data_IF_705611417978
#
_entry.id   IF_705611417978
#
_cell.length_a   1.000
_cell.length_b   1.000
_cell.length_c   1.000
_cell.angle_alpha   90.00
_cell.angle_beta   90.00
_cell.angle_gamma   90.00
#
_symmetry.space_group_name_H-M   'P 1'
#
loop_
_entity.id
_entity.type
_entity.pdbx_description
1 polymer ?
#
# COMPACT_ATOMS: atom_id res chain seq x y z
N UNK A 1 36.19 -16.06 83.93
CA UNK A 1 35.89 -17.47 83.95
C UNK A 1 34.32 -18.17 83.00
N UNK A 2 34.96 -18.28 81.71
CA UNK A 2 33.65 -19.10 80.86
C UNK A 2 33.26 -20.30 81.60
N UNK A 3 32.02 -20.15 81.14
CA UNK A 3 30.96 -20.36 79.21
C UNK A 3 30.16 -20.43 79.19
N UNK A 4 29.81 -20.39 77.43
CA UNK A 4 28.96 -20.80 76.83
C UNK A 4 28.46 -21.93 76.81
N UNK A 5 26.85 -22.46 76.78
CA UNK A 5 26.73 -23.22 75.16
C UNK A 5 25.61 -22.80 74.15
N UNK A 6 25.66 -23.39 73.24
CA UNK A 6 24.81 -22.98 71.99
C UNK A 6 23.54 -23.94 72.48
N UNK A 7 22.24 -23.96 71.61
CA UNK A 7 21.47 -24.86 71.41
C UNK A 7 20.18 -25.32 71.36
N UNK A 8 19.51 -25.36 70.38
CA UNK A 8 18.25 -25.77 69.73
C UNK A 8 16.68 -25.23 70.06
N UNK A 9 15.78 -25.36 68.91
CA UNK A 9 14.49 -25.42 68.39
C UNK A 9 13.39 -24.22 69.48
N UNK A 10 12.83 -23.53 68.52
CA UNK A 10 11.41 -23.56 68.23
C UNK A 10 10.64 -24.02 67.16
N UNK A 11 9.97 -24.58 66.90
CA UNK A 11 9.30 -24.98 65.63
C UNK A 11 8.05 -24.45 65.39
N UNK A 12 7.63 -23.67 64.77
CA UNK A 12 6.17 -23.16 64.09
C UNK A 12 6.24 -23.94 62.69
N UNK A 13 4.69 -24.76 62.77
CA UNK A 13 4.36 -25.52 61.43
C UNK A 13 3.78 -24.59 60.45
N UNK A 14 4.39 -25.28 59.35
CA UNK A 14 3.28 -24.93 57.77
C UNK A 14 2.61 -23.83 57.79
N UNK A 15 2.61 -23.14 56.77
CA UNK A 15 1.80 -22.69 56.09
C UNK A 15 2.82 -22.43 54.49
N UNK A 16 2.37 -23.75 53.63
CA UNK A 16 3.05 -23.89 52.09
C UNK A 16 1.45 -23.35 51.10
N UNK A 17 2.28 -22.19 50.77
CA UNK A 17 1.37 -21.90 49.90
C UNK A 17 2.38 -21.98 48.31
N UNK A 18 1.95 -22.80 47.39
CA UNK A 18 2.65 -23.11 46.27
C UNK A 18 3.18 -21.94 45.32
N UNK A 19 4.35 -22.37 44.77
CA UNK A 19 4.79 -21.63 43.49
C UNK A 19 4.18 -21.14 42.82
N UNK A 20 3.13 -20.09 41.91
CA UNK A 20 2.56 -19.34 40.76
C UNK A 20 3.88 -18.73 40.46
N UNK A 21 4.58 -19.45 39.21
CA UNK A 21 5.39 -18.44 38.25
C UNK A 21 4.40 -17.78 37.51
N UNK A 22 4.55 -16.46 37.50
CA UNK A 22 3.94 -15.21 36.73
C UNK A 22 4.27 -15.57 35.03
N UNK A 23 3.42 -16.74 34.52
CA UNK A 23 3.50 -16.66 32.81
C UNK A 23 2.63 -15.43 32.39
N UNK A 24 2.98 -14.26 32.85
CA UNK A 24 1.83 -13.53 32.37
C UNK A 24 2.58 -11.58 32.37
N UNK A 25 4.02 -11.79 32.01
CA UNK A 25 4.86 -10.87 31.45
C UNK A 25 5.31 -10.96 29.71
N UNK A 26 4.22 -11.76 28.95
CA UNK A 26 4.49 -11.50 27.84
C UNK A 26 3.59 -10.97 26.84
N UNK A 27 2.64 -10.44 27.15
CA UNK A 27 1.26 -10.30 26.67
C UNK A 27 0.68 -8.53 26.83
N UNK A 28 0.93 -7.98 28.40
CA UNK A 28 0.90 -6.96 29.07
C UNK A 28 1.76 -5.66 29.34
N UNK A 29 3.33 -6.03 28.54
CA UNK A 29 3.64 -5.39 28.07
C UNK A 29 4.62 -4.91 26.50
N UNK A 30 3.13 -4.92 26.02
CA UNK A 30 3.52 -4.69 24.46
C UNK A 30 2.74 -3.70 24.09
N UNK A 31 2.37 -2.93 25.25
CA UNK A 31 2.40 -0.78 23.89
C UNK A 31 3.50 -0.87 23.37
N UNK A 32 2.93 -1.95 22.67
CA UNK A 32 4.31 -1.88 20.59
C UNK A 32 3.36 -0.27 20.39
N UNK A 33 4.47 0.46 20.34
CA UNK A 33 4.54 1.55 19.80
C UNK A 33 3.91 1.24 18.43
N UNK A 34 2.38 1.38 17.94
CA UNK A 34 2.30 0.73 16.59
C UNK A 34 2.90 1.90 15.72
N UNK A 35 3.43 1.41 14.64
CA UNK A 35 4.54 1.84 13.56
C UNK A 35 3.65 2.85 12.62
N UNK A 36 4.32 4.11 13.04
CA UNK A 36 4.14 5.24 12.29
C UNK A 36 3.86 5.16 10.44
N UNK A 37 2.53 5.78 9.87
CA UNK A 37 2.65 5.85 8.65
C UNK A 37 2.31 7.45 8.15
N UNK A 38 2.69 7.74 7.43
CA UNK A 38 2.29 8.90 6.52
C UNK A 38 2.28 8.40 5.01
N UNK A 39 0.69 9.30 4.38
CA UNK A 39 0.79 8.56 3.26
C UNK A 39 0.48 9.88 2.44
N UNK A 40 0.86 10.17 1.55
CA UNK A 40 0.91 11.37 0.29
C UNK A 40 0.24 10.86 -0.89
N UNK A 41 -1.02 11.71 -0.96
CA UNK A 41 -2.40 11.68 -1.68
C UNK A 41 -3.65 10.57 -1.28
N UNK A 42 -4.08 11.45 -0.51
CA UNK A 42 -5.61 10.97 0.03
C UNK A 42 -6.97 11.07 -0.96
N UNK A 43 -6.27 10.40 -2.35
CA UNK A 43 -7.09 10.05 -3.40
C UNK A 43 -8.00 8.49 -3.41
N UNK A 44 -8.93 8.10 -4.36
CA UNK A 44 -9.26 6.93 -3.82
C UNK A 44 -8.25 5.85 -4.25
N UNK A 45 -6.95 5.79 -4.62
CA UNK A 45 -6.45 4.82 -4.30
C UNK A 45 -5.43 5.17 -3.05
N UNK A 46 -5.18 5.85 -2.03
CA UNK A 46 -4.86 6.33 -1.06
C UNK A 46 -5.72 5.64 -0.14
N UNK A 47 -7.07 5.81 -0.36
CA UNK A 47 -7.68 5.66 0.59
C UNK A 47 -8.44 3.88 0.27
N UNK A 48 -8.90 3.75 -0.38
CA UNK A 48 -9.29 2.68 -0.69
C UNK A 48 -8.67 1.60 -0.84
N UNK A 49 -7.38 1.93 -1.05
CA UNK A 49 -6.22 0.63 -1.08
C UNK A 49 -5.01 1.16 0.08
N UNK A 50 -3.81 1.69 -0.64
CA UNK A 50 -2.70 1.43 0.41
C UNK A 50 -3.13 1.48 1.47
N UNK A 51 -3.76 2.94 1.88
CA UNK A 51 -3.99 3.66 3.39
C UNK A 51 -4.99 2.48 4.14
N UNK A 52 -6.10 2.03 3.35
CA UNK A 52 -6.82 1.09 4.03
C UNK A 52 -5.77 -0.06 4.38
N UNK A 53 -4.93 -0.72 3.97
CA UNK A 53 -4.26 -1.83 3.98
C UNK A 53 -3.47 -1.00 5.41
N UNK A 54 -2.69 0.10 5.26
CA UNK A 54 -1.82 0.64 6.47
C UNK A 54 -2.90 0.30 7.92
N UNK A 55 -4.09 0.92 7.45
CA UNK A 55 -5.14 1.66 8.78
C UNK A 55 -5.20 -0.28 9.52
N UNK A 56 -5.81 -0.50 8.70
CA UNK A 56 -6.13 -2.43 8.60
C UNK A 56 -5.01 -3.16 9.55
N UNK A 57 -3.74 -2.78 9.25
CA UNK A 57 -2.54 -3.69 9.94
C UNK A 57 -2.15 -2.92 11.37
N UNK A 58 -2.69 -1.61 11.75
CA UNK A 58 -3.28 -0.69 12.92
C UNK A 58 -2.00 0.01 12.92
N UNK A 59 -1.55 0.63 12.05
CA UNK A 59 -0.51 1.70 12.00
C UNK A 59 -1.07 2.67 12.12
N UNK A 60 -0.13 3.69 13.03
CA UNK A 60 -1.55 5.31 13.12
C UNK A 60 -0.51 6.20 11.59
N UNK A 61 -2.03 6.17 11.12
CA UNK A 61 -1.64 6.42 9.63
C UNK A 61 -2.32 7.88 9.78
N UNK A 62 -1.13 8.71 8.68
CA UNK A 62 -1.44 10.20 8.44
C UNK A 62 -1.74 10.34 7.14
N UNK A 63 -2.53 10.83 6.75
CA UNK A 63 -2.73 11.36 5.19
C UNK A 63 -1.92 12.86 5.26
N UNK A 64 -1.29 12.62 3.95
CA UNK A 64 -0.97 14.04 3.38
C UNK A 64 -1.34 14.35 2.00
N UNK A 65 -2.16 15.70 2.08
CA UNK A 65 -2.58 16.22 0.59
C UNK A 65 -2.76 17.96 0.39
N UNK A 66 -3.44 18.34 -0.65
CA UNK A 66 -3.83 19.88 -0.74
C UNK A 66 -5.11 19.85 -1.04
N UNK A 67 -5.99 18.88 -0.94
CA UNK A 67 -7.64 18.99 -0.78
C UNK A 67 -8.04 18.93 0.37
N UNK A 68 -8.48 20.70 0.52
CA UNK A 68 -8.33 21.02 2.34
C UNK A 68 -10.19 19.69 2.42
N UNK A 69 -11.18 20.12 1.87
CA UNK A 69 -12.20 19.34 2.11
C UNK A 69 -12.40 17.75 2.38
N UNK A 70 -11.18 17.19 2.09
CA UNK A 70 -10.85 16.18 2.15
C UNK A 70 -9.98 15.69 3.80
N UNK A 71 -9.53 16.77 3.82
CA UNK A 71 -8.35 16.50 4.87
C UNK A 71 -8.98 17.17 6.37
N UNK A 72 -9.94 18.07 5.83
CA UNK A 72 -11.18 18.70 7.26
C UNK A 72 -11.84 17.54 7.36
N UNK A 73 -12.44 16.61 6.24
CA UNK A 73 -13.05 15.51 6.79
C UNK A 73 -12.41 14.52 7.46
N UNK A 74 -11.01 14.17 6.69
CA UNK A 74 -10.62 13.06 7.96
C UNK A 74 -10.32 13.48 9.02
N UNK A 75 -9.70 14.74 9.41
CA UNK A 75 -9.83 15.18 10.66
C UNK A 75 -11.12 15.54 11.45
N UNK A 76 -12.19 15.71 10.74
CA UNK A 76 -13.16 16.06 11.88
C UNK A 76 -13.72 14.48 12.09
N UNK A 77 -13.78 13.28 11.58
CA UNK A 77 -14.20 12.21 11.62
C UNK A 77 -13.19 10.91 12.01
N UNK A 78 -12.40 11.08 11.90
CA UNK A 78 -11.63 9.96 11.74
C UNK A 78 -11.43 8.66 11.58
N UNK A 79 -12.43 8.62 10.28
CA UNK A 79 -12.95 7.17 9.89
C UNK A 79 -13.29 7.87 8.64
N UNK A 80 -13.59 6.76 7.48
CA UNK A 80 -14.66 6.66 6.35
C UNK A 80 -14.86 5.75 5.97
N UNK A 81 -15.72 5.04 5.15
CA UNK A 81 -15.96 4.00 4.58
C UNK A 81 -15.38 3.93 3.08
N UNK A 82 -15.13 2.29 2.73
CA UNK A 82 -14.74 1.77 1.69
C UNK A 82 -15.45 0.36 1.36
N UNK A 83 -16.42 1.04 -0.02
CA UNK A 83 -17.33 -0.07 -0.61
C UNK A 83 -16.40 -1.14 -1.15
N UNK A 84 -16.36 -2.17 -1.19
CA UNK A 84 -15.64 -3.53 -1.35
C UNK A 84 -16.52 -4.14 -2.38
N UNK A 85 -16.59 -3.85 -3.55
CA UNK A 85 -17.23 -4.59 -4.35
C UNK A 85 -16.38 -5.91 -5.06
N UNK A 86 -17.49 -7.47 -4.95
CA UNK A 86 -17.09 -8.54 -5.70
C UNK A 86 -18.23 -9.36 -6.02
N UNK A 87 -17.90 -10.42 -5.44
CA UNK A 87 -19.39 -11.51 -5.24
C UNK A 87 -19.96 -11.51 -4.43
N UNK A 88 -19.53 -10.39 -3.09
CA UNK A 88 -20.39 -9.97 -2.08
C UNK A 88 -20.44 -8.56 -2.43
N UNK A 89 -21.21 -7.57 -1.61
CA UNK A 89 -21.05 -6.27 -1.27
C UNK A 89 -20.66 -6.14 0.29
N UNK A 90 -19.55 -5.42 0.57
CA UNK A 90 -18.79 -5.21 1.96
C UNK A 90 -18.78 -4.01 1.87
N UNK A 91 -18.71 -3.12 3.29
CA UNK A 91 -18.44 -1.61 3.66
C UNK A 91 -17.68 -2.17 4.70
N UNK A 92 -16.29 -1.52 4.36
CA UNK A 92 -15.15 -1.92 5.33
C UNK A 92 -15.19 -0.43 6.06
N UNK A 93 -15.08 -0.32 7.34
CA UNK A 93 -14.64 0.95 7.97
C UNK A 93 -13.41 1.00 8.17
N UNK A 94 -12.90 2.19 8.04
CA UNK A 94 -11.14 2.61 8.10
C UNK A 94 -11.05 3.45 8.92
N UNK A 95 -10.69 3.14 10.15
CA UNK A 95 -10.71 4.05 11.30
C UNK A 95 -9.31 4.27 11.49
N UNK A 96 -8.90 5.32 13.05
CA UNK A 96 -8.11 5.76 13.95
C UNK A 96 -6.57 6.81 12.71
N UNK A 97 -7.50 7.19 11.59
CA UNK A 97 -7.00 7.93 10.66
C UNK A 97 -6.42 9.58 11.01
N UNK A 98 -5.83 10.74 10.66
CA UNK A 98 -5.93 11.57 10.50
C UNK A 98 -5.34 12.52 8.98
N UNK A 99 -5.27 13.78 8.85
CA UNK A 99 -4.87 14.33 7.74
C UNK A 99 -3.89 15.67 8.06
N UNK A 100 -2.90 15.58 6.97
CA UNK A 100 -2.10 17.44 7.29
C UNK A 100 -1.87 17.98 5.73
N UNK A 101 -1.71 18.98 5.62
CA UNK A 101 -1.34 19.68 4.34
C UNK A 101 0.08 19.02 3.87
N UNK A 102 0.29 18.86 2.74
CA UNK A 102 1.17 18.25 1.93
C UNK A 102 2.53 18.84 1.91
N UNK A 103 1.79 20.42 1.96
CA UNK A 103 2.86 21.54 2.03
C UNK A 103 3.07 22.28 2.81
N UNK A 104 2.50 22.30 3.85
CA UNK A 104 3.11 22.98 5.50
C UNK A 104 4.17 21.72 6.09
N UNK A 105 4.40 22.48 7.48
CA UNK A 105 5.56 22.45 8.29
C UNK A 105 5.12 21.01 9.17
N UNK A 106 3.97 20.78 9.52
CA UNK A 106 3.54 19.47 10.23
C UNK A 106 3.63 18.12 9.47
N UNK A 107 4.09 18.19 7.66
CA UNK A 107 4.10 16.98 7.05
C UNK A 107 5.82 17.03 7.26
N UNK A 108 6.78 17.94 7.05
CA UNK A 108 7.91 17.77 7.23
C UNK A 108 8.03 17.47 8.99
N UNK A 109 7.48 17.84 9.99
CA UNK A 109 7.50 17.28 11.06
C UNK A 109 6.99 15.61 11.33
N UNK A 110 6.38 15.53 10.64
CA UNK A 110 5.92 13.98 10.35
C UNK A 110 7.26 12.91 9.81
N UNK A 111 7.42 13.19 8.98
CA UNK A 111 8.46 12.79 7.91
C UNK A 111 9.81 12.21 8.75
N UNK A 112 10.39 13.56 9.74
CA UNK A 112 11.43 13.08 10.69
C UNK A 112 10.98 11.84 12.21
N UNK A 113 9.43 11.69 11.92
CA UNK A 113 9.18 10.69 12.77
C UNK A 113 8.57 9.22 12.13
N UNK A 114 8.19 9.13 11.61
CA UNK A 114 7.56 8.26 10.46
C UNK A 114 8.14 6.95 10.70
N UNK A 115 7.71 5.55 10.92
CA UNK A 115 8.50 4.48 10.26
C UNK A 115 8.41 4.19 8.55
N UNK A 116 7.44 4.62 8.06
CA UNK A 116 6.69 4.33 6.71
C UNK A 116 6.48 5.54 6.22
N UNK A 117 7.00 5.85 4.87
CA UNK A 117 5.86 6.93 4.26
C UNK A 117 5.78 6.00 2.74
N UNK A 118 4.39 6.41 2.28
CA UNK A 118 4.17 5.70 0.90
C UNK A 118 3.18 6.75 0.40
N UNK A 119 3.35 6.48 -1.00
CA UNK A 119 2.42 7.63 -1.62
C UNK A 119 1.82 7.25 -2.96
N UNK A 120 0.49 7.54 -3.24
CA UNK A 120 -0.48 7.62 -4.29
C UNK A 120 -0.81 9.38 -5.38
N UNK A 121 0.26 9.27 -5.75
CA UNK A 121 -0.09 10.90 -6.54
C UNK A 121 -0.12 11.55 -7.90
N UNK A 122 0.60 10.07 -8.52
CA UNK A 122 1.20 10.40 -9.70
C UNK A 122 2.30 10.93 -10.45
N UNK A 123 3.49 10.37 -11.07
CA UNK A 123 4.46 11.44 -11.49
C UNK A 123 4.75 12.94 -11.52
N UNK A 124 3.53 13.62 -12.00
CA UNK A 124 3.76 14.73 -11.81
C UNK A 124 3.86 15.28 -9.85
N UNK A 125 2.96 14.96 -9.15
CA UNK A 125 3.27 15.43 -7.99
C UNK A 125 4.07 14.38 -7.17
N UNK A 126 4.61 13.16 -7.63
CA UNK A 126 5.89 12.41 -7.09
C UNK A 126 6.97 13.02 -7.21
N UNK A 127 7.44 14.00 -8.13
CA UNK A 127 8.36 14.78 -8.15
C UNK A 127 8.17 16.26 -7.37
N UNK A 128 7.21 16.54 -6.97
CA UNK A 128 6.81 18.20 -6.15
C UNK A 128 6.66 17.90 -4.99
N UNK A 129 6.82 16.81 -4.27
CA UNK A 129 6.71 16.36 -2.73
C UNK A 129 8.16 15.98 -2.32
N UNK A 130 9.00 16.13 -3.37
CA UNK A 130 10.51 15.62 -3.10
C UNK A 130 11.39 16.47 -2.40
N UNK A 131 11.06 17.71 -2.79
CA UNK A 131 11.85 18.73 -1.74
C UNK A 131 10.71 18.39 0.23
N UNK A 132 9.83 18.55 -0.01
CA UNK A 132 9.33 17.99 1.32
C UNK A 132 9.95 17.54 1.94
N UNK A 133 10.27 16.35 1.75
CA UNK A 133 11.05 14.61 1.99
C UNK A 133 11.97 15.09 1.78
N UNK A 134 13.07 15.95 0.94
CA UNK A 134 14.23 16.24 1.46
C UNK A 134 14.19 16.96 2.77
N UNK A 135 13.65 17.62 2.84
CA UNK A 135 13.54 18.69 4.55
C UNK A 135 12.98 17.89 5.66
N UNK A 136 11.99 16.92 5.53
CA UNK A 136 11.91 16.32 6.62
C UNK A 136 13.11 15.28 7.17
N UNK A 137 13.96 14.18 6.00
CA UNK A 137 14.96 13.66 5.99
C UNK A 137 15.90 15.24 6.63
N UNK A 138 16.44 15.86 6.28
CA UNK A 138 17.12 16.36 7.33
C UNK A 138 16.73 16.71 8.58
N UNK A 139 15.43 17.18 8.99
CA UNK A 139 15.12 16.92 9.99
C UNK A 139 15.35 16.27 10.94
N UNK A 140 14.81 15.00 10.44
CA UNK A 140 14.71 13.83 10.78
C UNK A 140 16.58 13.37 11.09
N UNK A 141 17.65 13.41 10.34
CA UNK A 141 18.84 13.46 10.75
C UNK A 141 19.53 14.13 11.58
N UNK A 142 18.58 15.76 11.92
CA UNK A 142 19.38 16.88 13.09
C UNK A 142 19.09 16.59 14.12
N UNK A 143 17.32 15.79 14.21
CA UNK A 143 16.85 15.26 15.46
C UNK A 143 17.96 14.17 16.10
N UNK A 144 19.01 13.61 15.34
CA UNK A 144 19.23 12.36 15.56
C UNK A 144 18.20 11.01 15.71
N UNK A 145 17.53 10.83 14.71
CA UNK A 145 16.84 10.09 14.39
C UNK A 145 17.24 8.65 13.46
N UNK A 146 18.05 7.74 14.04
CA UNK A 146 18.71 6.96 13.21
C UNK A 146 17.82 5.64 12.96
N UNK A 147 16.48 5.40 13.24
CA UNK A 147 15.57 4.26 13.10
C UNK A 147 15.20 4.19 11.67
N UNK A 148 15.19 3.30 11.20
CA UNK A 148 15.17 2.76 9.75
C UNK A 148 14.05 3.48 9.51
N UNK A 149 14.09 4.32 8.41
CA UNK A 149 12.30 4.96 7.36
C UNK A 149 12.74 4.39 5.90
N UNK A 150 11.24 3.60 5.41
CA UNK A 150 10.60 2.92 4.18
C UNK A 150 10.36 3.80 3.39
N UNK A 151 10.27 4.10 2.25
CA UNK A 151 9.55 5.21 1.53
C UNK A 151 9.16 3.84 0.75
N UNK A 152 7.77 4.17 0.30
CA UNK A 152 7.58 3.28 -1.12
C UNK A 152 6.73 3.77 -1.44
N UNK A 153 6.31 4.13 -2.90
CA UNK A 153 5.53 5.17 -4.18
C UNK A 153 5.02 3.87 -4.47
N UNK A 154 3.55 3.97 -4.32
CA UNK A 154 2.35 3.24 -4.53
C UNK A 154 1.97 3.54 -6.06
N UNK A 155 2.70 3.67 -6.88
CA UNK A 155 2.47 4.66 -8.22
C UNK A 155 2.34 3.63 -9.12
N UNK A 156 0.90 3.71 -10.31
CA UNK A 156 1.40 3.37 -11.57
C UNK A 156 2.30 3.44 -12.59
N UNK A 157 3.49 3.14 -11.95
CA UNK A 157 4.66 3.62 -12.78
C UNK A 157 6.15 2.43 -12.64
N UNK A 158 6.91 1.89 -13.81
CA UNK A 158 7.65 1.17 -13.20
C UNK A 158 8.94 1.70 -12.43
N UNK A 159 9.09 1.01 -11.10
CA UNK A 159 10.18 1.52 -10.11
C UNK A 159 9.78 3.16 -9.61
N UNK A 160 8.76 3.46 -9.35
CA UNK A 160 8.47 4.65 -8.79
C UNK A 160 9.03 5.47 -7.82
N UNK A 161 9.43 3.96 -7.26
CA UNK A 161 10.30 4.94 -5.66
C UNK A 161 11.64 5.43 -5.69
N UNK A 162 12.01 4.15 -6.86
CA UNK A 162 13.63 4.83 -7.29
C UNK A 162 13.83 5.94 -8.28
N UNK A 163 12.46 6.15 -8.82
CA UNK A 163 12.42 7.36 -9.65
C UNK A 163 12.56 8.56 -8.42
N UNK A 164 11.51 9.01 -7.30
CA UNK A 164 11.24 9.34 -6.28
C UNK A 164 12.66 9.29 -5.65
N UNK A 165 13.23 8.66 -5.38
CA UNK A 165 14.53 8.70 -4.87
C UNK A 165 15.61 9.50 -5.46
N UNK A 166 15.90 9.58 -6.86
CA UNK A 166 16.42 10.11 -7.80
C UNK A 166 16.29 11.62 -7.47
N UNK A 167 14.56 12.26 -7.42
CA UNK A 167 14.60 13.12 -7.33
C UNK A 167 14.57 14.42 -5.87
N UNK A 168 14.52 13.40 -4.89
CA UNK A 168 14.85 13.59 -3.28
C UNK A 168 16.43 13.61 -3.09
N UNK A 169 17.20 13.30 -3.92
CA UNK A 169 18.78 13.17 -4.13
C UNK A 169 18.91 14.43 -4.51
N UNK A 170 18.36 15.22 -5.65
CA UNK A 170 18.68 16.22 -6.13
C UNK A 170 18.27 17.26 -5.51
N UNK A 171 17.20 17.46 -4.12
CA UNK A 171 16.74 18.21 -3.43
C UNK A 171 17.85 18.31 -1.89
N UNK A 172 19.09 17.22 -1.74
CA UNK A 172 20.00 17.32 -0.65
C UNK A 172 21.42 17.62 -0.64
N UNK A 173 22.32 18.54 -0.27
CA UNK A 173 23.34 18.11 0.46
C UNK A 173 23.93 16.79 0.19
N UNK A 174 25.13 16.26 -0.13
CA UNK A 174 26.35 15.44 -0.33
C UNK A 174 26.30 14.68 0.98
N UNK A 175 26.31 15.63 1.75
CA UNK A 175 26.46 15.07 3.30
C UNK A 175 24.97 14.34 3.74
N UNK A 176 24.02 14.84 3.94
CA UNK A 176 22.82 14.58 3.81
C UNK A 176 22.47 13.17 3.39
N UNK A 177 22.70 13.40 2.24
CA UNK A 177 22.43 12.53 1.42
C UNK A 177 23.41 10.80 1.75
N UNK A 178 24.14 10.66 2.23
CA UNK A 178 24.74 9.82 2.99
C UNK A 178 24.48 9.15 3.76
N UNK A 179 23.99 10.12 4.68
CA UNK A 179 22.96 9.59 5.77
C UNK A 179 21.79 8.48 5.14
N UNK A 180 21.08 9.49 4.23
CA UNK A 180 19.98 8.91 4.00
C UNK A 180 19.83 7.78 3.12
N UNK A 181 21.26 7.50 2.82
CA UNK A 181 21.85 6.39 1.66
C UNK A 181 22.09 5.20 3.11
N UNK A 182 22.36 5.51 4.30
CA UNK A 182 22.46 4.12 5.29
C UNK A 182 21.05 4.42 5.76
N UNK A 183 20.10 4.95 6.35
CA UNK A 183 19.04 4.83 7.17
C UNK A 183 17.65 4.93 6.51
N UNK A 184 17.40 5.07 5.02
CA UNK A 184 16.29 5.66 4.03
C UNK A 184 16.25 3.87 3.35
N UNK A 185 15.25 3.71 3.39
CA UNK A 185 14.75 2.20 2.21
C UNK A 185 13.98 3.03 1.24
N UNK A 186 14.28 3.16 0.10
CA UNK A 186 13.07 3.38 -1.11
C UNK A 186 13.12 2.32 -2.19
N UNK A 187 11.87 1.76 -1.43
CA UNK A 187 11.61 0.55 -1.71
C UNK A 187 10.30 0.47 -3.03
N UNK A 188 11.14 -0.11 -4.35
CA UNK A 188 10.14 -0.37 -5.62
C UNK A 188 8.90 -1.17 -5.28
N UNK A 189 7.32 -0.55 -6.04
CA UNK A 189 6.41 -1.95 -5.81
C UNK A 189 5.29 -1.73 -6.80
N UNK A 190 5.46 -2.92 -6.97
CA UNK A 190 3.70 -3.12 -7.88
C UNK A 190 2.62 -3.32 -7.03
N UNK A 191 1.21 -2.51 -7.72
CA UNK A 191 0.33 -2.25 -7.02
C UNK A 191 -0.92 -2.93 -8.21
N UNK A 192 -1.85 -2.91 -7.98
CA UNK A 192 -3.15 -3.51 -8.67
C UNK A 192 -4.22 -3.77 -7.92
N UNK A 193 -5.33 -2.75 -8.36
CA UNK A 193 -6.33 -2.61 -7.71
C UNK A 193 -6.88 -1.68 -8.69
N UNK A 194 -8.65 -2.15 -9.01
CA UNK A 194 -9.44 -1.63 -9.74
C UNK A 194 -9.96 -0.53 -8.39
N UNK A 195 -10.05 0.75 -8.61
CA UNK A 195 -10.84 1.57 -8.30
C UNK A 195 -11.49 2.85 -8.90
N UNK A 196 -12.63 2.38 -9.67
CA UNK A 196 -13.16 3.27 -10.24
C UNK A 196 -13.37 5.11 -9.71
N UNK A 197 -13.65 5.65 -10.65
CA UNK A 197 -13.73 7.26 -10.81
C UNK A 197 -15.04 7.63 -9.62
N UNK A 198 -15.17 7.64 -8.60
CA UNK A 198 -15.96 8.08 -7.34
C UNK A 198 -16.97 8.77 -7.73
N UNK A 199 -18.39 9.00 -8.53
CA UNK A 199 -18.93 9.53 -8.26
C UNK A 199 -19.89 9.18 -6.91
N UNK A 200 -19.48 9.87 -5.43
CA UNK A 200 -19.43 9.29 -4.71
C UNK A 200 -21.01 9.49 -4.65
N UNK A 201 -21.70 7.96 -4.41
CA UNK A 201 -23.29 7.73 -4.40
C UNK A 201 -24.22 8.49 -3.10
N UNK A 202 -23.05 9.15 -2.17
CA UNK A 202 -23.61 9.70 -1.06
C UNK A 202 -23.36 11.38 -1.00
N UNK A 203 -22.31 11.53 -2.10
CA UNK A 203 -21.99 13.23 -1.77
C UNK A 203 -21.10 13.32 -0.57
N UNK A 204 -20.41 11.94 -0.02
CA UNK A 204 -19.57 11.58 0.71
C UNK A 204 -18.22 11.87 -0.09
N UNK A 205 -17.21 13.03 0.49
CA UNK A 205 -16.05 13.47 -0.16
C UNK A 205 -14.79 12.29 0.69
N UNK A 206 -15.53 11.18 1.28
CA UNK A 206 -14.09 10.15 1.94
C UNK A 206 -14.64 8.82 1.25
N UNK A 207 -16.06 8.58 0.87
CA UNK A 207 -16.21 7.35 0.04
C UNK A 207 -15.42 6.89 -1.33
N UNK A 208 -15.36 5.62 -0.84
CA UNK A 208 -14.56 4.67 -1.90
C UNK A 208 -15.25 3.98 -2.24
N UNK A 209 -15.45 3.64 -3.28
CA UNK A 209 -15.67 2.27 -3.92
C UNK A 209 -14.11 1.59 -4.26
N UNK A 210 -14.40 0.33 -4.50
CA UNK A 210 -12.86 -0.61 -5.01
C UNK A 210 -13.24 -2.15 -5.33
N UNK A 211 -12.76 -2.49 -5.87
CA UNK A 211 -12.79 -3.85 -5.81
C UNK A 211 -12.17 -4.79 -4.86
N UNK A 212 -12.77 -5.98 -5.09
CA UNK A 212 -12.42 -7.12 -3.70
C UNK A 212 -10.76 -7.84 -3.84
N UNK A 213 -10.44 -7.37 -5.33
CA UNK A 213 -8.69 -8.16 -5.47
C UNK A 213 -8.14 -7.17 -5.19
N UNK A 214 -6.90 -7.35 -4.25
CA UNK A 214 -5.81 -6.28 -4.50
C UNK A 214 -4.54 -6.85 -4.77
N UNK A 215 -3.42 -6.36 -4.78
CA UNK A 215 -2.32 -7.22 -5.07
C UNK A 215 -0.91 -5.86 -4.69
N UNK A 216 -0.23 -5.55 -3.87
CA UNK A 216 0.47 -4.68 -3.58
C UNK A 216 2.38 -5.54 -2.80
N UNK A 217 3.10 -5.71 -4.20
CA UNK A 217 4.05 -6.25 -4.03
C UNK A 217 5.19 -5.55 -3.68
N UNK A 218 6.03 -5.59 -3.29
CA UNK A 218 7.71 -4.41 -2.71
C UNK A 218 8.82 -5.56 -2.82
N UNK A 219 9.61 -4.68 -3.40
CA UNK A 219 11.04 -5.15 -3.41
C UNK A 219 12.11 -5.39 -2.07
N UNK A 220 11.79 -6.78 -1.09
CA UNK A 220 12.19 -7.04 -0.01
C UNK A 220 13.80 -7.04 0.27
N UNK A 221 14.58 -6.66 -0.85
CA UNK A 221 16.00 -6.21 -0.84
C UNK A 221 16.48 -4.78 -0.63
N UNK A 222 15.19 -3.88 -0.75
CA UNK A 222 15.32 -2.81 -1.05
C UNK A 222 14.75 -1.86 0.73
N UNK A 223 14.54 -2.71 1.44
CA UNK A 223 14.05 -2.31 2.65
C UNK A 223 15.41 -2.28 3.80
N UNK A 224 15.20 -1.29 4.61
CA UNK A 224 15.86 -1.35 6.10
C UNK A 224 15.55 -1.36 7.34
N UNK A 225 16.42 -2.05 7.95
CA UNK A 225 15.75 -2.57 9.42
C UNK A 225 14.79 -3.85 9.01
N UNK A 226 14.12 -4.17 10.03
CA UNK A 226 12.93 -4.90 10.21
C UNK A 226 12.18 -4.77 9.12
N UNK A 227 11.72 -5.94 8.24
CA UNK A 227 10.45 -5.77 7.25
C UNK A 227 8.97 -6.20 8.09
N UNK A 228 8.34 -4.86 7.52
CA UNK A 228 7.09 -4.92 8.21
C UNK A 228 6.26 -5.27 8.05
N UNK A 229 5.52 -6.31 9.06
CA UNK A 229 4.47 -7.47 8.64
C UNK A 229 3.02 -6.47 8.40
N UNK A 230 2.39 -6.38 7.35
CA UNK A 230 1.32 -5.25 7.00
C UNK A 230 0.50 -6.81 6.29
N UNK A 231 -0.56 -7.31 6.58
CA UNK A 231 -1.59 -8.17 5.42
C UNK A 231 -1.90 -6.76 4.31
N UNK A 232 -2.05 -8.32 3.48
CA UNK A 232 -1.78 -7.48 1.89
C UNK A 232 -0.54 -6.71 0.99
N UNK A 233 0.50 -6.69 1.93
CA UNK A 233 1.58 -7.00 1.34
C UNK A 233 2.33 -8.06 1.00
N UNK A 234 2.92 -7.46 0.07
CA UNK A 234 3.60 -9.08 -0.39
C UNK A 234 4.67 -8.78 -0.54
N UNK A 235 6.59 -9.56 -0.43
CA UNK A 235 7.60 -9.07 -0.16
C UNK A 235 8.06 -10.12 -1.20
N UNK A 236 8.76 -9.58 -2.20
CA UNK A 236 9.74 -10.66 -3.41
C UNK A 236 11.41 -9.85 -3.48
N UNK A 237 11.77 -10.64 -3.86
CA UNK A 237 13.41 -10.59 -4.51
C UNK A 237 13.43 -10.40 -6.00
N UNK A 238 12.11 -10.61 -6.68
CA UNK A 238 12.08 -10.48 -8.21
C UNK A 238 10.98 -9.35 -8.47
N UNK A 239 10.88 -8.01 -8.27
CA UNK A 239 9.56 -7.81 -8.03
C UNK A 239 9.40 -7.03 -9.99
N UNK A 240 10.63 -6.92 -10.81
CA UNK A 240 9.99 -6.68 -11.80
C UNK A 240 9.79 -7.83 -12.63
N UNK A 241 9.22 -9.55 -12.20
CA UNK A 241 8.50 -9.78 -12.99
C UNK A 241 7.43 -10.09 -12.47
N UNK A 242 6.65 -9.47 -11.53
CA UNK A 242 5.46 -8.84 -11.10
C UNK A 242 5.23 -7.99 -12.06
N UNK A 243 5.83 -7.07 -11.95
CA UNK A 243 5.83 -5.40 -13.01
C UNK A 243 5.14 -5.85 -13.91
N UNK A 244 5.81 -6.57 -14.79
CA UNK A 244 5.68 -7.67 -16.18
C UNK A 244 5.08 -8.48 -16.21
N UNK A 245 4.68 -9.50 -15.13
CA UNK A 245 2.65 -9.79 -14.93
C UNK A 245 2.26 -9.00 -15.43
N UNK A 246 1.71 -8.07 -14.66
CA UNK A 246 0.75 -6.70 -14.49
C UNK A 246 0.65 -6.63 -15.82
N UNK A 247 1.67 -6.21 -16.18
CA UNK A 247 1.85 -5.04 -17.52
C UNK A 247 1.02 -6.31 -18.96
N UNK A 248 1.82 -7.26 -19.00
CA UNK A 248 1.69 -8.61 -20.10
C UNK A 248 0.33 -9.17 -19.93
N UNK A 249 -0.20 -9.40 -18.52
CA UNK A 249 -1.38 -10.01 -18.55
C UNK A 249 -2.99 -8.90 -18.58
N UNK A 250 -3.17 -8.24 -17.23
CA UNK A 250 -3.71 -7.36 -17.29
C UNK A 250 -4.26 -6.27 -17.79
N UNK A 251 -2.82 -5.36 -18.11
CA UNK A 251 -3.20 -4.29 -19.04
C UNK A 251 -3.54 -4.54 -20.48
N UNK A 252 -2.59 -5.76 -20.47
CA UNK A 252 -3.15 -6.01 -22.31
C UNK A 252 -4.29 -6.77 -22.62
N UNK A 253 -4.63 -7.48 -21.51
CA UNK A 253 -5.98 -7.81 -21.50
C UNK A 253 -7.82 -6.54 -21.62
N UNK A 254 -7.34 -5.73 -20.80
CA UNK A 254 -7.91 -4.20 -20.76
C UNK A 254 -8.01 -3.64 -21.83
N UNK A 255 -7.01 -3.45 -22.08
CA UNK A 255 -6.60 -2.58 -23.55
C UNK A 255 -7.04 -3.16 -24.78
N UNK A 256 -6.90 -4.44 -24.95
CA UNK A 256 -7.55 -5.42 -25.59
C UNK A 256 -9.17 -5.36 -25.92
N UNK A 257 -9.69 -5.64 -24.48
CA UNK A 257 -10.84 -5.96 -24.23
C UNK A 257 -11.76 -4.42 -24.40
N UNK A 258 -10.76 -3.17 -24.29
CA UNK A 258 -11.30 -1.31 -24.19
C UNK A 258 -12.02 -1.57 -25.55
N UNK A 259 -10.47 -2.12 -26.82
CA UNK A 259 -10.57 -1.28 -28.01
C UNK A 259 -11.31 -2.42 -29.02
N UNK A 260 -11.13 -3.79 -28.76
CA UNK A 260 -12.23 -4.35 -29.18
C UNK A 260 -14.25 -4.03 -29.17
N UNK A 261 -13.99 -4.09 -27.44
CA UNK A 261 -15.33 -3.28 -27.20
C UNK A 261 -15.89 -2.55 -27.49
N UNK A 262 -15.18 -1.06 -27.85
CA UNK A 262 -15.90 -0.11 -28.51
C UNK A 262 -15.96 -0.18 -30.12
N UNK A 263 -14.99 -1.30 -30.93
CA UNK A 263 -15.11 -1.37 -32.12
C UNK A 263 -16.95 -2.11 -32.68
N UNK A 264 -17.03 -2.80 -31.33
CA UNK A 264 -18.56 -3.72 -31.25
C UNK A 264 -19.43 -3.54 -30.76
N UNK A 265 -19.50 -2.32 -30.60
CA UNK A 265 -20.48 -0.75 -29.62
C UNK A 265 -21.20 -1.17 -28.29
N UNK A 266 -20.14 -1.94 -27.95
CA UNK A 266 -20.49 -1.83 -26.22
C UNK A 266 -20.12 -0.89 -25.39
N UNK A 267 -20.88 -0.98 -24.67
CA UNK A 267 -20.27 0.37 -23.42
C UNK A 267 -19.56 0.43 -22.65
N UNK A 268 -19.42 -1.02 -22.23
CA UNK A 268 -18.42 -1.27 -20.63
C UNK A 268 -17.23 -2.35 -21.15
N UNK A 269 -16.55 -2.36 -20.25
CA UNK A 269 -15.41 -3.33 -20.04
C UNK A 269 -16.51 -4.54 -19.96
N UNK A 270 -17.38 -4.96 -18.77
CA UNK A 270 -18.05 -5.88 -18.84
C UNK A 270 -18.72 -6.64 -20.24
N UNK A 271 -19.19 -5.81 -20.53
CA UNK A 271 -20.19 -5.97 -21.64
C UNK A 271 -19.37 -6.58 -23.28
N UNK A 272 -18.52 -5.99 -22.95
CA UNK A 272 -16.91 -6.24 -24.02
C UNK A 272 -16.64 -7.58 -24.14
N UNK A 273 -15.84 -7.98 -22.67
CA UNK A 273 -15.93 -9.35 -22.39
C UNK A 273 -16.60 -10.85 -22.30
N UNK A 274 -18.15 -10.38 -21.76
CA UNK A 274 -18.81 -10.98 -22.24
C UNK A 274 -19.54 -11.95 -23.52
N UNK A 275 -18.93 -10.60 -24.52
CA UNK A 275 -18.74 -10.96 -25.77
C UNK A 275 -17.64 -11.79 -26.48
N UNK A 276 -18.24 -13.41 -26.96
CA UNK A 276 -17.58 -14.27 -26.78
C UNK A 276 -16.43 -14.11 -28.09
N UNK A 277 -16.70 -13.38 -28.72
CA UNK A 277 -15.33 -13.29 -30.03
C UNK A 277 -14.24 -12.11 -29.36
N UNK A 278 -14.64 -11.20 -28.67
CA UNK A 278 -14.18 -10.30 -28.15
C UNK A 278 -12.93 -10.95 -26.47
N UNK A 279 -13.80 -12.04 -26.14
CA UNK A 279 -13.24 -12.59 -25.23
C UNK A 279 -12.27 -14.12 -25.54
N UNK A 280 -12.35 -14.25 -26.90
CA UNK A 280 -11.52 -15.37 -27.35
C UNK A 280 -10.29 -14.56 -27.58
N UNK A 281 -10.29 -13.38 -28.01
CA UNK A 281 -9.40 -12.68 -28.57
C UNK A 281 -8.07 -12.12 -27.30
N UNK A 282 -8.86 -11.60 -26.14
CA UNK A 282 -8.48 -11.11 -25.34
C UNK A 282 -7.69 -11.80 -24.59
N UNK A 283 -8.05 -13.56 -24.33
CA UNK A 283 -7.84 -14.26 -23.61
C UNK A 283 -6.51 -14.86 -24.25
N UNK A 284 -6.64 -15.22 -26.02
CA UNK A 284 -5.67 -15.49 -26.49
C UNK A 284 -4.54 -14.44 -26.25
N UNK A 285 -4.51 -13.33 -26.97
CA UNK A 285 -3.62 -12.27 -26.47
C UNK A 285 -2.34 -12.08 -25.16
N UNK A 286 -3.74 -12.82 -23.97
CA UNK A 286 -2.55 -12.84 -22.31
C UNK A 286 -2.47 -14.11 -22.37
N UNK A 287 -2.84 -15.64 -23.74
CA UNK A 287 -1.98 -16.73 -23.13
C UNK A 287 -0.75 -16.33 -24.20
N UNK A 288 -0.48 -15.57 -24.97
CA UNK A 288 0.76 -15.51 -26.07
C UNK A 288 1.47 -14.49 -25.20
N UNK A 289 1.26 -13.46 -24.63
CA UNK A 289 1.84 -12.82 -23.75
C UNK A 289 2.66 -13.46 -22.31
N UNK A 290 1.33 -14.29 -22.17
CA UNK A 290 1.66 -15.06 -21.05
C UNK A 290 3.21 -16.25 -20.76
N UNK A 291 3.00 -16.85 -22.42
CA UNK A 291 4.23 -17.56 -22.58
C UNK A 291 5.19 -16.92 -22.33
N UNK A 292 6.00 -15.74 -23.22
CA UNK A 292 6.91 -14.74 -22.62
C UNK A 292 7.30 -14.64 -21.23
N UNK A 293 6.22 -14.10 -20.21
CA UNK A 293 6.58 -14.49 -19.25
C UNK A 293 7.08 -15.55 -18.32
N UNK A 294 6.30 -16.90 -18.95
CA UNK A 294 7.03 -17.90 -18.32
C UNK A 294 8.46 -18.39 -18.56
N UNK A 295 8.72 -18.03 -20.26
CA UNK A 295 10.28 -18.26 -20.23
C UNK A 295 11.06 -17.93 -19.72
N UNK A 296 10.67 -16.31 -19.41
CA UNK A 296 11.59 -15.05 -19.05
C UNK A 296 11.81 -15.10 -17.50
N UNK A 297 10.39 -15.38 -16.73
CA UNK A 297 10.76 -15.81 -15.45
C UNK A 297 10.45 -16.92 -15.07
N UNK A 298 9.87 -18.19 -15.36
CA UNK A 298 10.14 -19.19 -14.98
C UNK A 298 8.74 -19.34 -13.80
N UNK A 299 7.29 -18.34 -14.37
CA UNK A 299 5.97 -18.59 -13.99
C UNK A 299 5.56 -19.89 -14.26
N UNK A 300 5.33 -20.42 -12.92
CA UNK A 300 4.42 -22.02 -13.25
C UNK A 300 3.06 -21.65 -13.96
N UNK A 301 3.18 -22.69 -15.07
CA UNK A 301 2.50 -22.58 -16.07
C UNK A 301 0.64 -22.53 -15.55
N UNK A 302 0.38 -23.45 -14.70
CA UNK A 302 -0.91 -23.68 -13.65
C UNK A 302 -0.74 -22.29 -13.48
N UNK A 303 -0.18 -22.24 -12.51
CA UNK A 303 -0.55 -20.51 -11.55
C UNK A 303 -0.51 -19.40 -12.43
N UNK A 304 0.05 -18.96 -13.88
CA UNK A 304 -0.04 -17.97 -14.71
C UNK A 304 -1.54 -18.53 -15.37
N UNK A 305 -2.12 -19.29 -15.80
CA UNK A 305 -3.11 -20.10 -16.53
C UNK A 305 -4.75 -19.34 -15.60
N UNK A 306 -4.30 -19.63 -13.80
CA UNK A 306 -5.46 -19.56 -13.57
C UNK A 306 -4.84 -17.66 -13.12
N UNK A 307 -3.99 -17.43 -12.83
CA UNK A 307 -4.10 -15.79 -13.12
C UNK A 307 -4.65 -15.04 -14.20
N UNK A 308 -4.38 -15.27 -15.52
CA UNK A 308 -5.61 -15.50 -16.73
C UNK A 308 -6.76 -15.33 -16.18
N UNK A 309 -7.63 -16.56 -15.57
CA UNK A 309 -8.89 -16.76 -15.73
C UNK A 309 -9.61 -15.59 -14.49
N UNK A 310 -8.53 -15.75 -13.47
CA UNK A 310 -9.00 -14.06 -12.52
C UNK A 310 -9.11 -13.28 -12.79
N UNK A 311 -8.18 -12.84 -13.33
CA UNK A 311 -8.28 -11.57 -14.83
C UNK A 311 -9.66 -11.31 -15.28
N UNK A 312 -9.91 -12.51 -16.24
CA UNK A 312 -11.20 -12.44 -17.11
C UNK A 312 -12.39 -12.31 -16.40
N UNK A 313 -12.56 -13.14 -15.10
CA UNK A 313 -13.35 -12.84 -13.71
C UNK A 313 -13.45 -11.47 -13.24
N UNK A 314 -12.34 -10.60 -13.19
CA UNK A 314 -12.54 -9.06 -12.36
C UNK A 314 -12.99 -8.17 -13.85
N UNK A 315 -12.48 -8.53 -15.30
CA UNK A 315 -13.21 -7.79 -16.26
C UNK A 315 -14.84 -7.74 -16.36
N UNK A 316 -15.22 -9.15 -16.00
CA UNK A 316 -16.64 -9.64 -16.08
C UNK A 316 -17.50 -8.74 -15.17
N UNK A 317 -16.29 -8.26 -13.56
CA UNK A 317 -17.13 -7.25 -12.50
C UNK A 317 -17.80 -6.43 -12.83
N UNK A 318 -19.09 -5.69 -12.65
CA UNK A 318 -19.85 -4.59 -13.13
C UNK A 318 -19.30 -3.78 -11.70
N UNK A 319 -18.22 -2.98 -11.97
CA UNK A 319 -18.31 -1.79 -10.50
C UNK A 319 -19.15 -0.43 -11.01
N UNK A 320 -19.93 -0.02 -10.08
CA UNK A 320 -20.72 1.41 -10.71
C UNK A 320 -19.46 2.09 -12.11
N UNK A 321 -19.67 2.42 -12.73
CA UNK A 321 -18.95 3.15 -13.42
C UNK A 321 -19.75 4.54 -13.50
N UNK A 322 -19.26 5.35 -13.00
CA UNK A 322 -20.45 6.75 -12.68
C UNK A 322 -21.23 7.39 -14.08
N UNK A 323 -22.31 7.81 -13.92
CA UNK A 323 -23.01 8.37 -14.98
C UNK A 323 -22.38 9.26 -16.32
N UNK A 324 -21.33 9.25 -16.04
CA UNK A 324 -20.70 9.43 -17.41
C UNK A 324 -20.53 8.43 -18.46
N UNK A 325 -20.76 8.59 -19.03
CA UNK A 325 -20.89 7.89 -20.37
C UNK A 325 -20.01 7.18 -20.78
N UNK A 326 -19.19 6.22 -20.92
CA UNK A 326 -18.00 5.86 -21.63
C UNK A 326 -17.03 6.52 -22.13
N UNK A 327 -16.61 7.25 -21.44
CA UNK A 327 -15.50 7.50 -22.31
C UNK A 327 -14.26 6.16 -21.55
N UNK A 328 -14.09 5.37 -22.63
CA UNK A 328 -13.59 4.12 -22.66
C UNK A 328 -12.12 4.91 -21.66
N UNK A 329 -11.44 4.26 -20.66
CA UNK A 329 -10.28 4.56 -20.83
C UNK A 329 -9.59 5.12 -21.97
N UNK A 330 -8.81 6.10 -22.67
CA UNK A 330 -8.06 6.32 -23.38
C UNK A 330 -6.98 5.33 -23.10
N UNK A 331 -6.38 4.58 -24.10
CA UNK A 331 -5.73 3.47 -23.62
C UNK A 331 -4.32 4.45 -23.24
N UNK A 332 -4.26 5.46 -24.01
CA UNK A 332 -3.11 6.71 -22.91
C UNK A 332 -3.50 6.66 -21.73
N UNK A 333 -4.77 6.83 -21.17
CA UNK A 333 -4.78 7.18 -19.47
C UNK A 333 -3.92 6.19 -19.03
N UNK A 334 -3.84 5.04 -18.95
CA UNK A 334 -3.75 3.48 -18.42
C UNK A 334 -2.19 3.13 -18.98
N UNK A 335 -1.63 3.54 -20.30
CA UNK A 335 -0.69 2.83 -21.05
C UNK A 335 0.31 4.37 -20.93
N UNK A 336 -0.13 5.36 -21.09
CA UNK A 336 0.89 6.73 -21.04
C UNK A 336 1.61 7.32 -19.70
N UNK A 337 1.47 6.61 -18.89
CA UNK A 337 2.79 6.85 -17.88
C UNK A 337 3.53 5.93 -17.27
N UNK A 338 4.26 5.74 -19.01
CA UNK A 338 6.04 5.31 -18.67
C UNK A 338 6.65 7.23 -18.39
#
# INVERSE_FOLDING_TARGET
MFPLPFGERARVRGFAYSILTPALTGEIIRKVNAMKALHFGAGNIGRGFIGKLLADAGLQLTFADVNQVVLDALNARHSYQVHVVGEQQQIDTVSNVNAVSSIGDDVVALIAQVDLVTTAVGPVVLERIAPTLAKGLELRRANGNDTPLNIIACENMVRGTSQLKEHVKKALSAEAWAWVEQHVGFVDSAVDRIVPPSESATNDPLEVTVETFSEWIVDKTQFKGELPNIPGMELTDNLMAFVERKLFTLNTGHAITAYLGQLAGHQTIRDAILDEKVRAVVKGAMEESGAVLIKRYGFEVDKHAAYIKKILGRFEKSLPEGRRGARWPSAAAQTQRR
#
